data_IF_599129671014
#
_entry.id   IF_599129671014
#
_cell.length_a   1.000
_cell.length_b   1.000
_cell.length_c   1.000
_cell.angle_alpha   90.00
_cell.angle_beta   90.00
_cell.angle_gamma   90.00
#
_symmetry.space_group_name_H-M   'P 1'
#
loop_
_entity.id
_entity.type
_entity.pdbx_description
1 polymer ?
#
# COMPACT_ATOMS: atom_id res chain seq x y z
N UNK A 1 -18.17 19.14 -7.52
CA UNK A 1 -18.26 21.48 -6.78
C UNK A 1 -18.77 20.54 -5.50
N UNK A 2 -18.12 21.48 -4.53
CA UNK A 2 -18.77 21.70 -2.93
C UNK A 2 -19.85 22.28 -3.12
N UNK A 3 -20.80 21.50 -2.04
CA UNK A 3 -21.67 22.36 -1.96
C UNK A 3 -21.74 22.95 -0.21
N UNK A 4 -22.56 24.08 0.11
CA UNK A 4 -22.28 24.33 1.39
C UNK A 4 -23.80 23.87 2.19
N UNK A 5 -23.38 22.83 3.63
CA UNK A 5 -24.42 22.91 4.18
C UNK A 5 -24.66 23.23 5.97
N UNK A 6 -25.28 23.15 6.42
CA UNK A 6 -25.84 23.62 7.65
C UNK A 6 -26.70 22.26 8.60
N UNK A 7 -25.60 21.71 9.24
CA UNK A 7 -25.79 20.69 10.46
C UNK A 7 -26.18 20.87 11.80
N UNK A 8 -26.71 20.53 12.25
CA UNK A 8 -27.41 20.40 13.53
C UNK A 8 -26.63 19.17 14.71
N UNK A 9 -25.45 19.24 15.14
CA UNK A 9 -24.73 18.24 15.81
C UNK A 9 -24.80 18.04 17.70
N UNK A 10 -24.87 16.83 17.65
CA UNK A 10 -24.86 17.01 19.44
C UNK A 10 -23.52 17.13 20.08
N UNK A 11 -23.21 18.07 21.02
CA UNK A 11 -22.16 18.87 21.51
C UNK A 11 -21.20 17.19 21.66
N UNK A 12 -21.38 16.54 22.49
CA UNK A 12 -20.11 15.27 22.71
C UNK A 12 -19.46 14.81 21.19
N UNK A 13 -20.55 14.31 20.35
CA UNK A 13 -20.14 14.31 18.32
C UNK A 13 -19.48 14.90 17.82
N UNK A 14 -19.67 16.92 18.28
CA UNK A 14 -18.69 18.02 17.95
C UNK A 14 -17.41 17.65 18.80
N UNK A 15 -17.76 17.95 19.87
CA UNK A 15 -16.23 17.58 20.60
C UNK A 15 -15.11 16.15 20.05
N UNK A 16 -16.10 14.89 20.06
CA UNK A 16 -14.94 13.80 19.16
C UNK A 16 -14.49 14.41 17.48
N UNK A 17 -15.45 15.16 16.90
CA UNK A 17 -14.70 15.97 15.51
C UNK A 17 -14.03 16.61 16.10
N UNK A 18 -13.88 17.82 16.85
CA UNK A 18 -13.30 19.04 16.73
C UNK A 18 -11.68 18.34 17.15
N UNK A 19 -11.33 16.83 18.29
CA UNK A 19 -10.51 16.27 18.72
C UNK A 19 -9.49 15.65 17.71
N UNK A 20 -10.44 15.53 16.46
CA UNK A 20 -9.45 15.10 15.12
C UNK A 20 -9.04 15.94 14.12
N UNK A 21 -9.12 17.27 14.77
CA UNK A 21 -8.83 18.27 13.56
C UNK A 21 -7.36 18.77 13.95
N UNK A 22 -5.96 18.00 13.44
CA UNK A 22 -4.70 18.38 14.00
C UNK A 22 -4.39 19.75 12.99
N UNK A 23 -5.00 20.68 12.18
CA UNK A 23 -4.17 21.77 11.34
C UNK A 23 -3.49 21.63 10.13
N UNK A 24 -3.61 20.27 10.17
CA UNK A 24 -2.27 19.29 8.93
C UNK A 24 -2.97 18.80 8.60
N UNK A 25 -3.49 17.42 8.36
CA UNK A 25 -3.78 16.28 7.79
C UNK A 25 -5.56 16.76 7.57
N UNK A 26 -5.81 17.13 8.88
CA UNK A 26 -7.47 17.37 8.84
C UNK A 26 -7.55 19.27 9.38
N UNK A 27 -7.70 20.02 8.44
CA UNK A 27 -6.99 21.71 8.18
C UNK A 27 -8.22 22.03 8.92
N UNK A 28 -9.63 21.41 9.35
CA UNK A 28 -10.58 22.03 9.97
C UNK A 28 -11.78 20.99 10.25
N UNK A 29 -13.14 21.60 11.06
CA UNK A 29 -14.12 20.97 11.54
C UNK A 29 -14.56 20.38 9.79
N UNK A 30 -15.08 20.89 9.04
CA UNK A 30 -15.82 21.07 7.88
C UNK A 30 -15.34 19.75 6.91
N UNK A 31 -13.97 19.46 7.05
CA UNK A 31 -13.07 18.34 7.12
C UNK A 31 -13.13 17.51 7.47
N UNK A 32 -13.04 17.47 8.64
CA UNK A 32 -13.59 16.06 9.49
C UNK A 32 -14.71 15.81 9.60
N UNK A 33 -15.77 16.56 9.16
CA UNK A 33 -16.84 16.11 8.65
C UNK A 33 -17.05 15.30 7.92
N UNK A 34 -16.82 15.88 6.49
CA UNK A 34 -16.39 15.07 5.28
C UNK A 34 -15.94 13.72 5.22
N UNK A 35 -14.78 13.86 6.00
CA UNK A 35 -13.82 12.60 5.79
C UNK A 35 -14.83 11.39 6.97
N UNK A 36 -16.03 11.79 7.97
CA UNK A 36 -16.19 11.01 8.58
C UNK A 36 -17.51 10.56 7.69
N UNK A 37 -18.13 11.35 6.74
CA UNK A 37 -18.99 10.89 6.14
C UNK A 37 -18.59 10.22 5.29
N UNK A 38 -17.43 10.44 4.61
CA UNK A 38 -17.04 9.53 3.63
C UNK A 38 -16.52 7.99 3.92
N UNK A 39 -16.47 8.28 5.26
CA UNK A 39 -16.33 6.67 5.97
C UNK A 39 -17.45 5.94 6.62
N UNK A 40 -18.64 6.72 6.74
CA UNK A 40 -19.73 6.18 6.95
C UNK A 40 -20.31 5.63 5.47
N UNK A 41 -20.25 6.77 4.78
CA UNK A 41 -21.39 6.23 3.31
C UNK A 41 -19.87 5.04 2.68
N UNK A 42 -18.96 4.95 2.67
CA UNK A 42 -18.12 3.83 2.15
C UNK A 42 -18.57 2.72 2.39
N UNK A 43 -19.71 2.14 1.99
CA UNK A 43 -20.12 1.04 1.83
C UNK A 43 -19.21 0.59 1.06
N UNK A 44 -18.10 1.21 0.11
CA UNK A 44 -17.36 1.08 -0.67
C UNK A 44 -15.94 1.23 -0.19
N UNK A 45 -15.54 0.08 1.02
CA UNK A 45 -14.57 0.02 0.85
C UNK A 45 -13.59 -0.69 -0.05
N UNK A 46 -12.24 -0.88 -0.43
CA UNK A 46 -11.65 -1.19 -1.41
C UNK A 46 -11.53 -2.45 -1.06
N UNK A 47 -12.15 -2.99 -2.28
CA UNK A 47 -12.73 -4.52 -2.91
C UNK A 47 -11.56 -5.03 -3.36
N UNK A 48 -10.92 -4.56 -4.66
CA UNK A 48 -9.99 -5.49 -5.37
C UNK A 48 -8.69 -4.63 -4.70
N UNK A 49 -7.66 -5.97 -4.87
CA UNK A 49 -5.88 -5.56 -4.25
C UNK A 49 -5.11 -6.50 -5.36
N UNK A 50 -4.08 -6.02 -5.33
CA UNK A 50 -2.66 -6.60 -6.04
C UNK A 50 -1.83 -6.93 -5.05
N UNK A 51 -1.32 -8.26 -5.16
CA UNK A 51 0.11 -8.71 -4.41
C UNK A 51 1.16 -9.00 -5.45
N UNK A 52 2.02 -7.80 -5.37
CA UNK A 52 3.20 -7.94 -6.30
C UNK A 52 4.29 -9.45 -5.73
N UNK A 53 4.69 -10.32 -5.77
CA UNK A 53 5.36 -11.75 -5.51
C UNK A 53 6.39 -12.02 -6.77
N UNK A 54 6.64 -11.41 -7.90
CA UNK A 54 7.14 -11.79 -8.76
C UNK A 54 8.41 -11.65 -8.31
N UNK A 55 8.88 -10.85 -7.54
CA UNK A 55 10.53 -10.87 -7.17
C UNK A 55 11.28 -11.63 -6.68
N UNK A 56 10.55 -13.13 -6.68
CA UNK A 56 11.55 -13.86 -5.88
C UNK A 56 12.72 -14.98 -7.06
N UNK A 57 13.76 -13.99 -7.31
CA UNK A 57 14.66 -15.13 -8.11
C UNK A 57 15.05 -16.32 -6.55
N UNK A 58 15.23 -17.41 -7.38
CA UNK A 58 15.64 -18.43 -6.41
C UNK A 58 17.08 -18.08 -6.38
N UNK A 59 17.76 -17.79 -7.04
CA UNK A 59 18.96 -17.18 -7.17
C UNK A 59 19.98 -16.44 -6.18
N UNK A 60 19.10 -15.47 -5.48
CA UNK A 60 19.51 -14.44 -4.92
C UNK A 60 19.58 -14.51 -3.05
N UNK A 61 19.62 -15.81 -2.60
CA UNK A 61 19.60 -16.02 -1.18
C UNK A 61 18.03 -15.03 -0.45
N UNK A 62 17.63 -14.56 -1.32
CA UNK A 62 16.17 -14.19 -0.86
C UNK A 62 15.53 -14.96 0.18
N UNK A 63 14.10 -14.72 1.12
CA UNK A 63 13.57 -15.15 1.79
C UNK A 63 12.26 -15.42 1.09
N UNK A 64 11.75 -16.65 1.36
CA UNK A 64 10.31 -17.01 0.34
C UNK A 64 9.48 -16.10 1.32
N UNK A 65 8.28 -15.80 0.73
CA UNK A 65 7.07 -14.88 0.93
C UNK A 65 6.28 -16.37 1.58
N UNK A 66 6.75 -17.97 1.45
CA UNK A 66 6.36 -18.67 2.21
C UNK A 66 6.83 -19.14 3.48
N UNK A 67 8.59 -18.39 4.09
CA UNK A 67 8.61 -18.36 5.10
C UNK A 67 7.22 -18.08 6.22
N UNK A 68 7.78 -19.28 7.52
CA UNK A 68 6.53 -18.30 8.32
C UNK A 68 7.52 -17.15 9.42
N UNK A 69 5.92 -16.03 9.84
CA UNK A 69 6.57 -15.97 10.86
C UNK A 69 5.41 -15.65 11.88
N UNK A 70 5.92 -16.40 13.08
CA UNK A 70 4.94 -17.06 13.97
C UNK A 70 4.06 -17.90 13.65
N UNK A 71 2.71 -17.71 13.64
CA UNK A 71 1.86 -18.56 12.87
C UNK A 71 1.45 -18.92 11.48
N UNK A 72 1.77 -17.98 10.70
CA UNK A 72 1.42 -17.63 9.54
C UNK A 72 2.89 -17.30 8.15
N UNK A 73 2.70 -17.50 6.99
CA UNK A 73 3.72 -17.01 6.37
C UNK A 73 3.46 -15.83 6.09
N UNK A 74 4.76 -15.13 5.08
CA UNK A 74 4.58 -13.35 4.95
C UNK A 74 3.31 -13.14 4.04
N UNK A 75 3.38 -14.26 3.30
CA UNK A 75 2.18 -14.08 1.94
C UNK A 75 0.11 -14.08 2.58
N UNK A 76 0.46 -14.90 3.66
CA UNK A 76 -0.96 -15.42 4.06
C UNK A 76 -0.95 -13.89 5.50
N UNK A 77 0.04 -13.39 6.13
CA UNK A 77 -0.10 -12.08 6.79
C UNK A 77 -0.50 -10.83 5.95
N UNK A 78 -0.13 -10.79 4.45
CA UNK A 78 -0.73 -10.00 3.84
C UNK A 78 -1.80 -9.92 3.23
N UNK A 79 -2.62 -11.42 3.43
CA UNK A 79 -3.83 -11.47 2.76
C UNK A 79 -4.62 -11.52 3.51
N UNK A 80 -3.96 -11.79 4.92
CA UNK A 80 -5.00 -11.32 6.37
C UNK A 80 -4.83 -10.01 6.46
N UNK A 81 -4.08 -8.66 6.16
CA UNK A 81 -4.10 -7.78 5.99
C UNK A 81 -5.50 -6.90 5.29
N UNK A 82 -5.30 -7.77 3.58
CA UNK A 82 -5.81 -7.08 3.25
C UNK A 82 -7.66 -7.50 3.50
N UNK A 83 -7.65 -8.69 3.75
CA UNK A 83 -9.22 -8.99 4.20
C UNK A 83 -9.80 -8.26 5.35
N UNK A 84 -9.05 -8.28 6.19
CA UNK A 84 -9.79 -7.77 7.29
C UNK A 84 -9.91 -6.07 7.16
N UNK A 85 -9.60 -5.78 5.86
CA UNK A 85 -9.43 -4.11 5.36
C UNK A 85 -10.79 -3.99 4.51
N UNK A 86 -11.67 -5.20 4.28
CA UNK A 86 -12.61 -5.99 3.49
C UNK A 86 -12.16 -5.63 1.73
N UNK A 87 -11.53 -6.30 1.91
CA UNK A 87 -10.52 -6.71 0.74
C UNK A 87 -11.87 -7.89 -0.07
N UNK A 88 -12.43 -8.21 -1.22
CA UNK A 88 -13.19 -9.25 -1.47
C UNK A 88 -12.49 -10.16 -2.36
N UNK A 89 -11.22 -9.24 -3.27
CA UNK A 89 -10.72 -9.95 -4.19
C UNK A 89 -9.32 -9.76 -4.49
N UNK A 90 -8.51 -10.68 -4.57
CA UNK A 90 -7.02 -10.21 -4.60
C UNK A 90 -6.52 -11.15 -5.88
N UNK A 91 -5.26 -10.38 -6.61
CA UNK A 91 -4.54 -10.71 -7.69
C UNK A 91 -3.24 -10.83 -6.83
N UNK A 92 -2.85 -12.03 -6.83
CA UNK A 92 -1.44 -12.49 -7.13
C UNK A 92 -0.39 -12.49 -8.06
N UNK A 93 0.19 -12.12 -8.36
CA UNK A 93 1.10 -11.48 -9.27
C UNK A 93 2.52 -12.51 -8.86
N UNK A 94 2.41 -13.92 -9.40
CA UNK A 94 3.76 -14.67 -8.95
C UNK A 94 4.69 -15.44 -10.56
N UNK A 95 5.82 -15.61 -10.29
CA UNK A 95 6.62 -16.16 -11.13
C UNK A 95 5.73 -17.49 -12.09
N UNK A 96 5.94 -17.90 -13.10
CA UNK A 96 5.50 -18.53 -13.59
C UNK A 96 5.99 -20.40 -12.86
N UNK A 97 4.76 -21.02 -12.44
CA UNK A 97 5.51 -22.72 -12.29
C UNK A 97 5.49 -22.63 -10.76
N UNK A 98 4.70 -21.85 -10.07
CA UNK A 98 4.90 -21.40 -8.84
C UNK A 98 3.56 -22.18 -8.24
N UNK A 99 3.14 -23.51 -8.16
CA UNK A 99 2.29 -24.35 -8.17
C UNK A 99 2.42 -24.52 -6.42
N UNK A 100 3.31 -24.10 -5.85
CA UNK A 100 3.21 -24.92 -4.61
C UNK A 100 2.86 -22.95 -3.89
N UNK A 101 2.66 -22.46 -4.24
CA UNK A 101 1.56 -20.69 -3.62
C UNK A 101 0.23 -21.23 -4.30
N UNK A 102 -0.32 -21.64 -5.13
CA UNK A 102 -1.46 -21.67 -5.81
C UNK A 102 -2.29 -22.83 -5.02
N UNK A 103 -1.55 -23.79 -5.41
CA UNK A 103 -2.15 -25.17 -4.38
C UNK A 103 -2.22 -24.73 -2.77
N UNK A 104 -1.69 -24.08 -2.15
CA UNK A 104 -1.47 -23.32 -0.52
C UNK A 104 -2.86 -22.69 -0.81
N UNK A 105 -2.56 -21.64 -1.24
CA UNK A 105 -3.54 -19.59 -0.69
C UNK A 105 -5.21 -20.06 -2.09
N UNK A 106 -5.86 -20.83 -1.68
CA UNK A 106 -6.75 -20.85 -2.29
C UNK A 106 -8.25 -19.76 -2.11
N UNK A 107 -9.27 -19.67 -2.68
CA UNK A 107 -10.09 -18.67 -2.66
C UNK A 107 -10.62 -19.50 -1.20
N UNK A 108 -10.98 -20.90 -1.54
CA UNK A 108 -11.52 -21.80 -0.21
C UNK A 108 -10.57 -21.85 1.15
N UNK A 109 -9.04 -21.92 1.11
CA UNK A 109 -8.79 -21.42 2.37
C UNK A 109 -8.53 -20.34 3.22
N UNK A 110 -8.49 -19.08 1.93
CA UNK A 110 -7.90 -17.62 2.63
C UNK A 110 -9.67 -17.24 3.08
N UNK A 111 -10.80 -17.46 2.49
CA UNK A 111 -12.15 -16.81 2.48
C UNK A 111 -12.18 -15.63 1.71
N UNK A 112 -11.58 -15.24 0.92
CA UNK A 112 -11.30 -14.06 0.01
C UNK A 112 -11.13 -14.71 -1.59
N UNK A 113 -11.82 -13.81 -2.02
CA UNK A 113 -11.41 -14.11 -4.03
C UNK A 113 -10.40 -14.54 -4.24
N UNK A 114 -9.20 -15.36 -4.69
CA UNK A 114 -7.48 -15.09 -5.02
C UNK A 114 -7.76 -15.41 -6.91
N UNK A 115 -7.52 -14.65 -7.21
CA UNK A 115 -6.23 -15.23 -9.03
C UNK A 115 -5.28 -15.07 -8.52
N UNK A 116 -4.35 -15.46 -9.80
CA UNK A 116 -2.96 -15.28 -10.23
C UNK A 116 -2.87 -15.02 -11.44
N UNK A 117 -1.94 -14.56 -11.30
CA UNK A 117 -1.16 -13.70 -12.59
C UNK A 117 0.00 -14.35 -12.57
N UNK A 118 0.79 -15.02 -13.86
CA UNK A 118 1.88 -15.88 -13.74
C UNK A 118 2.40 -15.32 -14.79
N UNK A 119 3.71 -15.01 -14.56
CA UNK A 119 4.46 -13.92 -15.00
C UNK A 119 5.64 -15.00 -15.85
N UNK A 120 5.76 -15.40 -17.13
CA UNK A 120 6.64 -15.96 -17.70
C UNK A 120 7.81 -15.00 -17.38
N UNK A 121 7.95 -13.96 -17.85
CA UNK A 121 9.09 -12.60 -17.46
C UNK A 121 8.86 -12.12 -16.74
N UNK A 122 9.43 -11.85 -15.94
CA UNK A 122 9.78 -10.43 -15.15
C UNK A 122 9.37 -9.52 -15.67
N UNK A 123 8.03 -8.89 -15.20
CA UNK A 123 7.59 -7.39 -15.88
C UNK A 123 8.25 -6.12 -15.01
N UNK A 124 8.48 -6.45 -13.82
CA UNK A 124 8.73 -5.41 -12.61
C UNK A 124 7.50 -4.74 -12.30
N UNK A 125 7.45 -4.47 -10.94
CA UNK A 125 6.67 -3.96 -10.23
C UNK A 125 5.73 -2.84 -11.06
N UNK A 126 5.74 -2.08 -11.63
CA UNK A 126 4.92 -1.43 -12.97
C UNK A 126 4.46 -1.97 -13.74
N UNK A 127 5.16 -3.21 -14.28
CA UNK A 127 4.53 -4.11 -15.62
C UNK A 127 3.87 -4.61 -15.07
N UNK A 128 3.60 -5.31 -14.05
CA UNK A 128 3.10 -6.42 -13.23
C UNK A 128 1.81 -5.68 -13.47
N UNK A 129 1.55 -4.13 -13.08
CA UNK A 129 0.45 -3.71 -12.63
C UNK A 129 -0.53 -3.54 -14.21
N UNK A 130 0.60 -3.00 -14.75
CA UNK A 130 0.02 -2.40 -16.46
C UNK A 130 -0.52 -3.89 -17.18
N UNK A 131 0.11 -4.95 -16.87
CA UNK A 131 -0.45 -6.34 -17.27
C UNK A 131 -1.52 -6.67 -16.39
N UNK A 132 -1.93 -5.63 -15.70
CA UNK A 132 -3.47 -6.26 -14.95
C UNK A 132 -4.61 -5.14 -15.18
N UNK A 133 -4.42 -4.55 -16.28
CA UNK A 133 -5.10 -3.32 -16.73
C UNK A 133 -6.45 -3.80 -16.84
N UNK A 134 -7.51 -5.06 -16.94
CA UNK A 134 -8.68 -5.35 -17.17
C UNK A 134 -8.91 -5.51 -15.18
N UNK A 135 -8.06 -5.96 -14.39
CA UNK A 135 -8.31 -6.12 -12.98
C UNK A 135 -8.20 -4.36 -12.45
N UNK A 136 -7.59 -3.68 -12.69
CA UNK A 136 -7.72 -2.27 -12.02
C UNK A 136 -9.14 -1.26 -12.96
N UNK A 137 -10.07 -1.50 -12.54
CA UNK A 137 -11.26 -1.05 -12.64
C UNK A 137 -11.83 0.01 -11.79
N UNK A 138 -11.07 0.05 -10.43
CA UNK A 138 -12.04 0.99 -9.51
C UNK A 138 -10.55 1.01 -8.52
N UNK A 139 -10.78 1.62 -8.01
CA UNK A 139 -9.81 1.87 -6.83
C UNK A 139 -9.18 1.08 -6.24
N UNK A 140 -7.59 0.16 -6.42
CA UNK A 140 -6.79 -0.82 -5.66
C UNK A 140 -6.10 -0.99 -5.17
N UNK A 141 -5.94 -1.51 -4.23
CA UNK A 141 -4.67 -1.66 -3.05
C UNK A 141 -3.63 -2.39 -3.95
N UNK A 142 -2.52 -1.94 -4.19
CA UNK A 142 -1.20 -2.96 -4.42
C UNK A 142 -0.55 -2.91 -3.02
N UNK A 143 0.25 -4.32 -2.80
CA UNK A 143 0.50 -4.29 -1.70
C UNK A 143 2.50 -5.34 -2.05
N UNK A 144 3.41 -4.76 -1.53
CA UNK A 144 4.71 -5.84 -1.81
C UNK A 144 4.14 -6.87 -0.79
N UNK A 145 4.88 -8.20 -0.87
CA UNK A 145 4.75 -9.56 -0.48
C UNK A 145 5.90 -9.71 0.84
N UNK A 146 7.09 -8.91 0.25
CA UNK A 146 8.41 -9.40 1.30
C UNK A 146 8.52 -8.23 2.41
N UNK A 147 7.40 -8.25 2.93
CA UNK A 147 7.22 -7.38 4.45
C UNK A 147 5.83 -7.73 5.16
N UNK A 148 6.19 -7.39 6.17
CA UNK A 148 5.22 -7.32 7.04
C UNK A 148 4.75 -5.71 7.78
N UNK A 149 3.50 -5.30 7.70
CA UNK A 149 2.84 -3.89 8.14
C UNK A 149 1.30 -4.31 8.56
N UNK A 150 1.60 -2.97 9.42
CA UNK A 150 0.67 -2.51 10.77
C UNK A 150 -0.40 -1.28 9.36
N UNK A 151 -0.99 -0.98 9.05
CA UNK A 151 -1.32 0.02 8.13
C UNK A 151 -3.10 -0.14 8.47
N UNK A 152 -3.33 0.86 8.99
CA UNK A 152 -4.93 0.62 8.29
C UNK A 152 -5.16 1.51 7.01
N UNK A 153 -5.75 0.52 6.31
CA UNK A 153 -6.40 0.43 4.92
C UNK A 153 -7.64 1.30 4.59
N UNK A 154 -8.46 0.93 5.71
CA UNK A 154 -9.79 2.15 5.83
C UNK A 154 -9.62 3.41 6.26
N UNK A 155 -8.18 3.77 6.81
CA UNK A 155 -8.38 4.92 7.32
C UNK A 155 -7.40 5.65 6.13
N UNK A 156 -6.21 5.00 5.50
CA UNK A 156 -6.05 5.65 4.29
C UNK A 156 -6.60 5.47 3.17
N UNK A 157 -7.73 4.64 2.74
CA UNK A 157 -8.80 4.82 2.35
C UNK A 157 -9.42 6.10 2.07
N UNK A 158 -9.75 6.82 2.93
CA UNK A 158 -10.58 7.74 3.88
C UNK A 158 -9.16 9.11 2.87
N UNK A 159 -7.88 8.91 3.46
CA UNK A 159 -7.15 9.97 3.24
C UNK A 159 -7.36 10.05 1.39
N UNK A 160 -7.02 8.93 1.12
CA UNK A 160 -6.82 9.01 -0.75
C UNK A 160 -8.06 9.35 -1.21
N UNK A 161 -9.26 9.09 -0.86
CA UNK A 161 -10.42 9.36 -1.14
C UNK A 161 -10.47 11.14 -0.70
N UNK A 162 -10.42 11.34 0.08
CA UNK A 162 -10.04 13.19 0.69
C UNK A 162 -9.53 14.15 -0.09
N UNK A 163 -8.46 13.25 -1.22
CA UNK A 163 -7.36 13.86 -1.63
C UNK A 163 -7.26 13.94 -3.06
N UNK A 164 -8.43 13.28 -3.51
CA UNK A 164 -8.77 12.63 -4.95
C UNK A 164 -7.37 12.81 -6.16
N UNK A 165 -6.25 12.33 -5.72
CA UNK A 165 -5.46 11.54 -6.44
C UNK A 165 -4.79 10.36 -7.10
N UNK A 166 -4.13 10.23 -8.03
CA UNK A 166 -4.19 8.81 -9.06
C UNK A 166 -3.13 8.09 -8.13
N UNK A 167 -2.46 8.16 -7.04
CA UNK A 167 -1.80 7.12 -6.31
C UNK A 167 -1.24 7.92 -5.02
N UNK A 168 -1.55 7.35 -3.79
CA UNK A 168 -1.45 7.11 -2.10
C UNK A 168 0.01 6.14 -1.94
N UNK A 169 0.98 6.46 -1.63
CA UNK A 169 2.15 5.43 -0.81
C UNK A 169 2.02 6.01 0.18
N UNK A 170 1.44 4.24 1.52
CA UNK A 170 2.20 4.53 2.69
C UNK A 170 3.29 4.70 3.11
N UNK A 171 3.93 5.22 4.11
CA UNK A 171 5.18 5.96 4.48
C UNK A 171 5.90 5.63 5.70
N UNK A 172 6.60 4.87 5.99
CA UNK A 172 6.88 5.21 7.50
C UNK A 172 8.27 5.76 7.80
N UNK A 173 9.05 5.37 8.74
CA UNK A 173 10.06 6.26 9.31
C UNK A 173 11.20 4.92 9.30
N UNK A 174 12.54 5.03 8.52
CA UNK A 174 13.67 4.32 9.16
C UNK A 174 15.10 5.02 9.61
N UNK A 175 15.88 4.36 9.94
CA UNK A 175 17.24 5.37 10.88
C UNK A 175 18.34 5.60 9.07
N UNK A 176 18.54 4.29 8.83
CA UNK A 176 19.01 4.21 7.40
C UNK A 176 17.75 4.23 6.35
N UNK A 177 17.52 5.34 5.48
CA UNK A 177 16.71 4.97 3.97
C UNK A 177 17.21 5.12 2.98
N UNK A 178 18.92 4.54 3.11
CA UNK A 178 19.47 4.21 1.45
C UNK A 178 18.95 2.81 1.21
N UNK A 179 18.34 2.07 1.20
CA UNK A 179 18.10 0.65 0.89
C UNK A 179 16.77 0.54 0.57
N UNK A 180 15.85 2.11 0.69
CA UNK A 180 14.56 1.96 0.12
C UNK A 180 14.57 3.39 -0.83
N UNK A 181 12.75 3.13 -1.46
CA UNK A 181 12.30 4.50 -2.26
C UNK A 181 12.19 5.94 -0.86
N UNK A 182 12.69 6.52 -0.85
CA UNK A 182 12.17 7.80 -0.05
C UNK A 182 11.60 8.81 -0.89
N UNK A 183 10.66 9.59 -0.15
CA UNK A 183 9.65 10.41 -0.28
C UNK A 183 10.00 11.76 0.19
N UNK A 184 9.91 13.08 -0.11
CA UNK A 184 10.38 14.05 -0.17
C UNK A 184 8.73 14.82 -0.12
N UNK A 185 8.55 15.04 0.85
CA UNK A 185 6.87 15.71 1.25
C UNK A 185 7.09 17.11 1.91
N UNK A 186 5.95 17.37 0.91
CA UNK A 186 5.06 18.97 1.76
C UNK A 186 3.72 19.05 1.98
N UNK A 187 3.55 19.10 3.04
CA UNK A 187 2.09 18.51 3.52
C UNK A 187 1.82 16.72 3.39
N UNK A 188 0.67 16.23 2.40
CA UNK A 188 0.20 15.63 1.87
C UNK A 188 1.00 15.20 1.18
N UNK A 189 1.94 16.51 -0.33
CA UNK A 189 2.27 16.24 -1.47
C UNK A 189 3.34 15.59 -1.25
N UNK A 190 3.79 14.29 -2.43
CA UNK A 190 5.40 13.87 -2.28
C UNK A 190 5.74 14.83 -3.84
N UNK A 191 6.78 15.63 -2.94
CA UNK A 191 7.58 17.03 -4.01
C UNK A 191 8.40 15.77 -5.10
N UNK A 192 9.12 14.94 -3.83
CA UNK A 192 9.88 14.27 -4.92
C UNK A 192 9.91 12.61 -4.47
N UNK A 193 10.14 11.50 -5.03
CA UNK A 193 10.36 10.29 -4.89
C UNK A 193 11.83 9.62 -5.46
N UNK A 194 13.06 9.54 -4.86
CA UNK A 194 14.26 8.71 -4.89
C UNK A 194 14.24 7.76 -4.64
N UNK A 195 14.81 6.65 -5.56
CA UNK A 195 14.62 5.41 -5.28
C UNK A 195 16.30 4.59 -4.93
N UNK A 196 16.74 4.33 -3.83
CA UNK A 196 17.79 3.61 -3.25
C UNK A 196 19.04 5.21 -3.42
N UNK A 197 18.84 6.08 -2.84
CA UNK A 197 19.62 7.38 -2.33
C UNK A 197 20.92 7.08 -1.84
N UNK A 198 22.09 7.46 -1.86
CA UNK A 198 23.02 7.48 -0.89
C UNK A 198 22.70 7.74 0.35
N UNK A 199 22.85 7.32 1.89
CA UNK A 199 23.13 7.60 2.73
C UNK A 199 23.04 9.43 3.15
N UNK A 200 23.88 10.12 2.71
CA UNK A 200 24.17 11.31 2.60
C UNK A 200 23.02 12.11 2.17
N UNK A 201 22.38 11.64 0.77
CA UNK A 201 21.51 12.13 -0.19
C UNK A 201 20.60 11.78 0.16
N UNK A 202 19.79 11.38 0.82
CA UNK A 202 18.60 10.83 1.31
C UNK A 202 17.69 12.72 1.70
N UNK A 203 16.81 12.82 1.21
CA UNK A 203 16.01 13.65 1.24
C UNK A 203 14.99 13.77 2.40
N UNK A 204 14.91 12.77 2.95
CA UNK A 204 14.43 12.38 4.30
C UNK A 204 14.41 11.13 4.89
N UNK A 205 13.76 10.92 5.63
CA UNK A 205 13.70 9.76 6.38
C UNK A 205 12.24 8.70 5.92
N UNK A 206 11.74 9.16 5.20
CA UNK A 206 10.40 8.56 5.09
C UNK A 206 10.76 7.68 3.67
N UNK A 207 10.23 6.65 4.11
CA UNK A 207 10.47 5.04 2.66
C UNK A 207 8.94 4.93 2.42
N UNK A 208 9.00 3.87 1.22
CA UNK A 208 8.02 3.27 0.77
C UNK A 208 8.01 2.28 2.19
N UNK A 209 6.80 2.19 2.48
CA UNK A 209 6.04 0.86 3.02
C UNK A 209 5.76 -0.21 2.23
N UNK A 210 5.67 -0.19 1.05
CA UNK A 210 5.17 -1.26 0.07
C UNK A 210 3.72 -1.10 0.30
N UNK A 211 2.61 -0.36 -0.06
CA UNK A 211 1.65 -0.54 0.20
C UNK A 211 1.17 1.03 -0.16
N UNK A 212 0.23 0.57 -1.48
CA UNK A 212 0.01 1.59 -2.24
C UNK A 212 -1.55 1.68 -2.48
N UNK A 213 -2.52 2.69 -2.46
CA UNK A 213 -3.76 3.09 -2.80
C UNK A 213 -3.80 3.37 -4.40
N UNK A 214 -4.13 2.83 -5.55
CA UNK A 214 -4.23 3.85 -6.86
C UNK A 214 -5.33 3.52 -7.15
N UNK A 215 -5.82 4.46 -8.18
CA UNK A 215 -6.60 4.86 -9.24
C UNK A 215 -6.72 3.99 -10.58
N UNK A 216 -7.74 3.84 -11.25
CA UNK A 216 -7.32 3.09 -12.50
C UNK A 216 -6.26 4.35 -13.94
N UNK A 217 -6.60 5.79 -13.20
CA UNK A 217 -5.59 6.31 -14.20
C UNK A 217 -4.16 6.19 -13.90
N UNK A 218 -3.79 5.15 -13.08
CA UNK A 218 -2.37 5.03 -12.62
C UNK A 218 -1.64 4.56 -14.00
N UNK A 219 -2.31 3.86 -14.67
CA UNK A 219 -2.64 2.48 -15.85
C UNK A 219 -1.94 4.31 -16.85
N UNK A 220 -1.87 5.28 -17.19
CA UNK A 220 -1.32 5.95 -18.28
C UNK A 220 -0.36 6.63 -18.07
N UNK A 221 0.07 6.40 -16.81
CA UNK A 221 1.71 6.49 -16.03
C UNK A 221 2.86 5.50 -16.39
N UNK A 222 2.62 3.94 -16.44
CA UNK A 222 3.54 2.82 -16.85
C UNK A 222 3.39 2.88 -18.07
N UNK A 223 4.77 2.63 -18.45
CA UNK A 223 4.90 2.51 -19.49
C UNK A 223 4.95 1.04 -20.18
N UNK A 224 4.64 0.91 -21.42
CA UNK A 224 4.74 -0.84 -21.94
C UNK A 224 6.38 -1.29 -21.31
N UNK A 225 5.86 -2.91 -21.25
CA UNK A 225 6.92 -3.49 -21.00
C UNK A 225 7.54 -3.74 -19.24
N UNK A 226 8.70 -4.21 -20.21
CA UNK A 226 9.64 -4.02 -17.97
C UNK A 226 9.44 -2.61 -17.88
N UNK A 227 8.50 -2.55 -15.76
CA UNK A 227 8.88 -1.29 -15.85
C UNK A 227 8.81 -1.23 -14.24
N UNK A 228 9.62 -0.41 -12.95
CA UNK A 228 9.63 -0.40 -11.93
C UNK A 228 9.18 0.83 -11.56
N UNK A 229 7.63 0.76 -10.40
CA UNK A 229 7.18 2.04 -9.40
C UNK A 229 8.22 3.04 -9.11
N UNK A 230 8.96 2.87 -8.39
CA UNK A 230 9.91 3.36 -8.20
C UNK A 230 11.03 4.51 -8.86
N UNK A 231 11.30 3.85 -10.07
CA UNK A 231 11.71 4.71 -11.12
C UNK A 231 11.09 5.34 -11.70
N UNK A 232 10.07 4.38 -12.79
CA UNK A 232 9.86 5.07 -13.84
C UNK A 232 8.09 5.94 -13.70
N UNK A 233 7.51 5.50 -12.95
CA UNK A 233 6.07 5.84 -12.50
C UNK A 233 5.85 7.29 -11.21
N UNK A 234 6.50 6.29 -9.93
CA UNK A 234 6.32 7.47 -9.13
C UNK A 234 7.09 9.18 -8.58
N UNK A 235 8.08 9.17 -9.84
CA UNK A 235 8.75 10.65 -10.15
C UNK A 235 7.97 10.97 -10.60
N UNK A 236 7.21 10.30 -12.02
CA UNK A 236 6.14 10.81 -12.77
C UNK A 236 5.36 11.71 -12.07
N UNK A 237 4.56 10.38 -11.63
CA UNK A 237 3.59 11.22 -10.35
C UNK A 237 4.01 12.22 -9.52
N UNK A 238 5.13 12.14 -8.86
CA UNK A 238 5.52 13.38 -8.12
C UNK A 238 5.49 14.59 -9.25
N UNK A 239 6.12 14.80 -10.25
CA UNK A 239 5.83 15.79 -11.23
C UNK A 239 4.69 16.30 -11.39
N UNK A 240 3.43 15.48 -11.67
CA UNK A 240 2.61 16.08 -12.15
C UNK A 240 1.57 15.87 -10.92
N UNK A 241 1.82 16.49 -9.44
CA UNK A 241 1.05 16.40 -8.22
C UNK A 241 0.33 15.09 -8.13
N UNK A 242 -0.02 14.51 -8.91
CA UNK A 242 -0.39 13.14 -8.86
C UNK A 242 -0.60 11.99 -7.43
N UNK A 243 0.87 12.17 -7.12
CA UNK A 243 1.62 11.49 -5.51
C UNK A 243 1.12 11.80 -4.45
N UNK A 244 0.77 11.16 -3.72
CA UNK A 244 0.95 11.76 -2.03
C UNK A 244 1.15 10.99 -1.16
N UNK A 245 1.60 11.02 0.23
CA UNK A 245 2.46 10.33 1.19
C UNK A 245 1.14 9.97 2.30
N UNK A 246 1.37 8.53 2.57
CA UNK A 246 -0.06 8.83 3.87
C UNK A 246 0.98 8.14 4.99
N UNK A 247 1.56 8.87 5.93
CA UNK A 247 2.30 8.73 6.47
C UNK A 247 1.87 7.74 8.16
N UNK A 248 2.14 6.62 8.55
CA UNK A 248 1.60 6.11 9.47
C UNK A 248 3.06 5.41 10.59
N UNK A 249 2.69 5.01 11.89
CA UNK A 249 2.94 4.71 13.02
C UNK A 249 2.96 3.53 13.42
N UNK A 250 2.18 2.72 12.51
CA UNK A 250 2.21 0.87 12.38
C UNK A 250 3.32 0.32 12.56
N UNK A 251 3.71 -0.74 12.60
CA UNK A 251 4.58 -1.78 12.97
C UNK A 251 5.15 -2.35 11.32
N UNK A 252 6.13 -1.95 11.19
CA UNK A 252 6.82 -2.33 9.92
C UNK A 252 7.98 -3.12 9.51
N UNK A 253 8.15 -4.02 8.87
CA UNK A 253 9.27 -4.69 9.42
C UNK A 253 9.60 -5.68 7.72
N UNK A 254 10.72 -5.05 6.88
CA UNK A 254 10.72 -5.77 5.68
C UNK A 254 11.77 -7.20 6.32
N UNK A 255 11.38 -7.86 5.05
CA UNK A 255 11.94 -9.46 5.24
C UNK A 255 12.82 -9.61 3.76
N UNK A 256 13.58 -9.44 3.41
CA UNK A 256 14.64 -10.19 3.05
C UNK A 256 15.65 -10.69 2.84
N UNK A 257 16.25 -10.66 4.18
CA UNK A 257 17.49 -11.54 4.20
C UNK A 257 16.89 -12.86 5.76
N UNK A 258 18.34 -13.59 5.95
CA UNK A 258 17.67 -14.50 6.90
C UNK A 258 17.41 -13.74 8.43
N UNK A 259 18.31 -12.50 8.99
CA UNK A 259 18.56 -12.16 9.72
C UNK A 259 17.22 -11.10 10.15
N UNK A 260 16.53 -10.98 9.07
CA UNK A 260 15.55 -10.04 8.81
C UNK A 260 14.34 -10.73 9.85
N UNK A 261 14.56 -12.20 9.00
CA UNK A 261 13.21 -13.10 8.89
C UNK A 261 13.04 -13.33 10.88
N UNK A 262 14.49 -13.57 11.18
CA UNK A 262 14.51 -14.25 12.68
C UNK A 262 14.36 -12.91 13.45
N UNK A 263 14.55 -11.64 12.96
CA UNK A 263 13.67 -10.54 13.68
C UNK A 263 12.25 -10.61 13.48
N UNK A 264 12.06 -10.66 12.58
CA UNK A 264 10.54 -10.31 12.52
C UNK A 264 9.84 -11.57 13.32
N UNK A 265 10.47 -12.94 13.42
CA UNK A 265 9.74 -14.10 14.35
C UNK A 265 9.72 -13.86 15.75
N UNK A 266 10.92 -13.12 16.30
CA UNK A 266 10.83 -12.40 17.32
C UNK A 266 9.93 -10.85 17.91
N UNK A 267 9.57 -9.69 16.53
CA UNK A 267 9.19 -8.72 17.39
C UNK A 267 7.80 -8.16 16.73
N UNK A 268 7.21 -9.26 15.45
CA UNK A 268 5.92 -9.18 14.74
C UNK A 268 4.81 -9.97 15.77
N UNK A 269 3.65 -8.23 16.01
CA UNK A 269 2.85 -8.50 16.93
C UNK A 269 1.12 -9.41 16.19
N UNK A 270 1.68 -9.55 15.28
CA UNK A 270 0.61 -10.04 14.03
C UNK A 270 -0.48 -9.06 13.48
N UNK A 271 -1.41 -9.60 13.38
CA UNK A 271 -2.18 -8.47 12.73
C UNK A 271 -4.18 -8.96 13.99
N UNK A 272 -4.35 -8.46 14.76
CA UNK A 272 -5.39 -8.76 15.43
C UNK A 272 -7.14 -8.68 14.60
#
# INVERSE_FOLDING_TARGET
MKERITLTIDREILEKIDGKVDGSTIKNRSHAVELLLIKAMSSNRIRKAIILAGGESAKDNKVSILEMVNEKSLLEWNIKLLKRNGVKEICICIPKGRNDIKEKYTTQNMGVDIRYYEEENPLGTAGSIKALSEFITETTVVCYSDDLKKVDLDDMYVFHKGNDKTCTIALTTVDDPSHFGVALMNGNRILAFVEKPSKDGAPSKLINAGVFIVEPDILKYIPDGFSVLEQDVFPKLAKSEELIGYVFSGQWLRIMTRPELERARKEWKGIK
#
